data_IF_199512928389
#
_entry.id   IF_199512928389
#
_cell.length_a   1.000
_cell.length_b   1.000
_cell.length_c   1.000
_cell.angle_alpha   90.00
_cell.angle_beta   90.00
_cell.angle_gamma   90.00
#
_symmetry.space_group_name_H-M   'P 1'
#
loop_
_entity.id
_entity.type
_entity.pdbx_description
1 polymer ?
#
# COMPACT_ATOMS: atom_id res chain seq x y z
N UNK A 1 15.60 9.20 22.92
CA UNK A 1 14.76 8.14 23.45
C UNK A 1 13.52 7.67 22.61
N UNK A 2 13.17 8.89 21.77
CA UNK A 2 12.01 8.44 20.92
C UNK A 2 12.38 7.57 19.81
N UNK A 3 13.36 7.77 19.22
CA UNK A 3 14.00 7.25 17.44
C UNK A 3 14.86 5.71 18.70
N UNK A 4 14.85 5.85 19.42
CA UNK A 4 15.96 4.34 19.80
C UNK A 4 14.31 3.44 20.38
N UNK A 5 12.93 3.83 20.85
CA UNK A 5 12.33 2.66 21.28
C UNK A 5 11.29 3.02 19.70
N UNK A 6 11.28 3.79 18.88
CA UNK A 6 11.06 3.61 17.53
C UNK A 6 11.72 2.27 17.15
N UNK A 7 12.94 2.27 17.09
CA UNK A 7 13.75 1.23 16.25
C UNK A 7 13.63 -0.23 16.64
N UNK A 8 13.63 0.32 18.13
CA UNK A 8 12.99 -0.98 18.90
C UNK A 8 11.66 -1.46 18.54
N UNK A 9 10.82 -0.68 18.53
CA UNK A 9 9.34 -1.14 17.58
C UNK A 9 9.49 -1.88 16.59
N UNK A 10 10.61 -1.44 15.59
CA UNK A 10 10.33 -1.97 14.36
C UNK A 10 10.75 -3.17 13.96
N UNK A 11 11.72 -3.64 15.02
CA UNK A 11 12.31 -5.10 15.38
C UNK A 11 11.37 -6.12 15.96
N UNK A 12 10.22 -5.82 16.74
CA UNK A 12 9.23 -6.44 17.28
C UNK A 12 8.12 -6.87 16.12
N UNK A 13 8.48 -6.45 15.11
CA UNK A 13 7.31 -6.59 14.32
C UNK A 13 8.21 -7.62 13.36
N UNK A 14 7.06 -9.29 13.53
CA UNK A 14 7.35 -10.21 12.54
C UNK A 14 7.34 -9.57 11.32
N UNK A 15 8.36 -9.51 10.58
CA UNK A 15 8.40 -9.29 9.42
C UNK A 15 7.82 -9.94 8.06
N UNK A 16 7.11 -11.29 8.56
CA UNK A 16 5.87 -11.24 6.96
C UNK A 16 4.93 -10.94 7.85
N UNK A 17 4.12 -10.49 8.62
CA UNK A 17 2.61 -9.55 8.98
C UNK A 17 3.18 -8.13 8.78
N UNK A 18 4.71 -7.69 8.97
CA UNK A 18 4.67 -6.42 8.88
C UNK A 18 4.88 -6.03 7.15
N UNK A 19 5.32 -7.36 6.29
CA UNK A 19 5.40 -6.83 4.71
C UNK A 19 3.53 -6.68 3.74
N UNK A 20 2.87 -7.67 4.70
CA UNK A 20 1.14 -7.68 4.24
C UNK A 20 1.03 -6.21 4.74
N UNK A 21 1.05 -5.56 6.20
CA UNK A 21 0.27 -4.30 6.38
C UNK A 21 0.55 -3.26 5.69
N UNK A 22 2.47 -3.23 5.28
CA UNK A 22 2.57 -2.17 4.76
C UNK A 22 1.94 -2.38 3.12
N UNK A 23 2.05 -3.77 2.75
CA UNK A 23 1.66 -3.46 1.17
C UNK A 23 -0.72 -3.46 1.11
N UNK A 24 -1.28 -3.87 2.11
CA UNK A 24 -2.21 -3.63 2.29
C UNK A 24 -2.56 -1.97 2.63
N UNK A 25 -1.79 -1.57 3.13
CA UNK A 25 -1.59 0.30 3.68
C UNK A 25 -1.83 0.90 2.23
N UNK A 26 -0.42 0.35 1.43
CA UNK A 26 -0.02 1.04 0.28
C UNK A 26 -1.45 0.62 -0.94
N UNK A 27 -2.49 -0.28 -0.98
CA UNK A 27 -2.97 -0.09 -1.92
C UNK A 27 -4.11 0.32 -1.50
N UNK A 28 -4.86 0.43 0.46
CA UNK A 28 -5.58 1.13 0.46
C UNK A 28 -5.33 3.00 0.31
N UNK A 29 -4.19 3.10 0.61
CA UNK A 29 -4.41 4.59 -0.22
C UNK A 29 -4.22 5.36 -1.77
N UNK A 30 -3.40 4.12 -2.53
CA UNK A 30 -3.78 3.79 -3.77
C UNK A 30 -5.61 4.33 -4.38
N UNK A 31 -6.10 3.20 -3.68
CA UNK A 31 -7.33 3.28 -4.21
C UNK A 31 -8.43 4.62 -3.52
N UNK A 32 -7.68 4.70 -2.07
CA UNK A 32 -8.60 6.24 -1.86
C UNK A 32 -8.18 7.20 -2.92
N UNK A 33 -6.57 7.88 -3.00
CA UNK A 33 -6.20 8.95 -3.90
C UNK A 33 -6.63 8.72 -5.36
N UNK A 34 -6.92 7.38 -5.74
CA UNK A 34 -7.83 7.25 -7.20
C UNK A 34 -8.88 8.12 -7.04
N UNK A 35 -9.98 7.10 -5.96
CA UNK A 35 -11.37 7.27 -5.71
C UNK A 35 -11.31 9.31 -5.62
N UNK A 36 -10.74 9.48 -4.70
CA UNK A 36 -10.87 10.69 -4.22
C UNK A 36 -10.46 11.74 -5.62
N UNK A 37 -9.73 11.34 -6.35
CA UNK A 37 -9.40 12.24 -7.91
C UNK A 37 -10.46 12.01 -8.69
N UNK A 38 -11.12 11.11 -8.61
CA UNK A 38 -12.62 10.95 -9.47
C UNK A 38 -13.44 11.79 -8.87
N UNK A 39 -13.72 11.66 -7.49
CA UNK A 39 -15.02 12.22 -6.97
C UNK A 39 -14.74 13.64 -6.57
N UNK A 40 -13.76 14.13 -6.47
CA UNK A 40 -13.85 15.52 -5.55
C UNK A 40 -13.10 16.25 -6.90
N UNK A 41 -12.22 15.86 -7.71
CA UNK A 41 -11.62 16.89 -8.80
C UNK A 41 -12.54 16.75 -10.00
N UNK A 42 -13.53 15.66 -10.06
CA UNK A 42 -14.38 15.35 -11.36
C UNK A 42 -13.23 15.52 -12.75
N UNK A 43 -12.20 15.10 -12.65
CA UNK A 43 -11.57 14.74 -13.65
C UNK A 43 -11.23 13.20 -14.37
N UNK A 44 -11.69 12.85 -14.75
CA UNK A 44 -11.93 11.37 -14.96
C UNK A 44 -10.50 10.80 -14.88
N UNK A 45 -10.41 9.65 -14.21
CA UNK A 45 -9.42 9.64 -13.73
C UNK A 45 -8.58 8.68 -15.30
N UNK A 46 -7.48 9.06 -15.83
CA UNK A 46 -6.77 8.93 -17.03
C UNK A 46 -6.35 7.49 -16.94
N UNK A 47 -6.55 6.48 -18.12
CA UNK A 47 -6.34 5.42 -18.56
C UNK A 47 -4.99 4.77 -18.19
N UNK A 48 -4.02 5.87 -17.86
CA UNK A 48 -2.88 5.87 -17.29
C UNK A 48 -2.63 5.89 -15.83
N UNK A 49 -3.88 6.51 -15.19
CA UNK A 49 -4.11 7.01 -13.67
C UNK A 49 -4.55 5.11 -13.29
N UNK A 50 -5.75 4.57 -14.32
CA UNK A 50 -5.83 3.34 -13.46
C UNK A 50 -5.55 2.09 -13.46
N UNK A 51 -4.23 2.24 -14.49
CA UNK A 51 -3.44 1.34 -15.27
C UNK A 51 -2.03 1.68 -14.26
N UNK A 52 -1.76 2.51 -14.07
CA UNK A 52 -0.95 2.64 -12.43
C UNK A 52 -1.18 2.07 -11.13
N UNK A 53 -2.80 2.30 -10.82
CA UNK A 53 -3.38 1.90 -9.95
C UNK A 53 -3.50 0.62 -9.55
N UNK A 54 -3.99 -0.02 -11.05
CA UNK A 54 -3.80 -1.42 -11.14
C UNK A 54 -2.34 -2.26 -11.17
N UNK A 55 -1.47 -1.47 -11.74
CA UNK A 55 -0.24 -2.42 -11.32
C UNK A 55 0.38 -2.28 -9.51
N UNK A 56 -0.03 -1.09 -8.97
CA UNK A 56 0.38 -0.68 -7.54
C UNK A 56 -0.66 -1.94 -6.80
N UNK A 57 -2.08 -2.18 -6.91
CA UNK A 57 -2.75 -3.08 -6.37
C UNK A 57 -2.19 -4.46 -6.74
N UNK A 58 -1.89 -4.92 -7.99
CA UNK A 58 -1.16 -6.02 -8.20
C UNK A 58 0.41 -6.33 -7.65
N UNK A 59 1.01 -5.12 -7.26
CA UNK A 59 2.01 -5.73 -7.05
C UNK A 59 1.97 -5.54 -5.04
N UNK A 60 0.50 -4.83 -4.44
CA UNK A 60 0.61 -5.00 -3.19
C UNK A 60 -0.20 -6.15 -2.89
N UNK A 61 -0.81 -7.29 -4.12
CA UNK A 61 -1.87 -8.40 -3.87
C UNK A 61 -0.38 -9.40 -3.93
N UNK A 62 0.18 -9.17 -5.03
CA UNK A 62 1.59 -10.17 -4.73
C UNK A 62 2.33 -9.88 -3.21
N UNK A 63 2.73 -9.27 -3.34
CA UNK A 63 3.11 -9.32 -1.40
C UNK A 63 2.41 -9.87 -0.64
N UNK A 64 1.38 -9.75 -0.47
CA UNK A 64 0.06 -10.13 0.60
C UNK A 64 -0.28 -11.40 0.31
N UNK A 65 -0.04 -11.91 -1.11
CA UNK A 65 -0.71 -13.68 -1.50
C UNK A 65 0.62 -14.59 -1.94
N UNK A 66 1.85 -14.06 -2.07
CA UNK A 66 3.34 -14.43 -2.16
C UNK A 66 3.44 -15.41 -1.25
N UNK A 67 3.41 -16.81 -2.01
CA UNK A 67 3.15 -17.68 -0.68
C UNK A 67 5.07 -18.22 -0.74
N UNK A 68 5.24 -18.13 0.47
CA UNK A 68 6.63 -17.90 1.02
C UNK A 68 6.74 -19.56 1.76
N UNK A 69 6.75 -20.51 0.89
CA UNK A 69 7.53 -21.57 1.35
C UNK A 69 8.91 -21.72 2.27
#
# INVERSE_FOLDING_TARGET
>A
ACLIAFAWLLTLVPTDAAGRAFAAYGGVYICASLAWMAVVEKSPPDRWDLIGGAVCLAGAGIILFAPRG
#
